data_IF_361490754898
#
_entry.id   IF_361490754898
#
_cell.length_a   1.000
_cell.length_b   1.000
_cell.length_c   1.000
_cell.angle_alpha   90.00
_cell.angle_beta   90.00
_cell.angle_gamma   90.00
#
_symmetry.space_group_name_H-M   'P 1'
#
loop_
_entity.id
_entity.type
_entity.pdbx_description
1 polymer ?
#
# COMPACT_ATOMS: atom_id res chain seq x y z
N UNK A 1 5.55 17.05 28.59
CA UNK A 1 4.36 16.87 28.69
C UNK A 1 4.24 15.94 27.79
N UNK A 2 3.73 14.75 28.23
CA UNK A 2 3.03 13.61 27.13
C UNK A 2 1.99 13.89 26.88
N UNK A 3 1.64 14.24 25.38
CA UNK A 3 0.36 14.59 24.74
C UNK A 3 -0.45 12.97 24.74
N UNK A 4 -0.99 12.55 25.62
CA UNK A 4 -2.33 11.34 25.41
C UNK A 4 -3.34 11.40 24.42
N UNK A 5 -2.84 10.58 23.36
CA UNK A 5 -4.03 10.84 22.01
C UNK A 5 -4.74 9.56 22.51
N UNK A 6 -5.81 9.58 22.35
CA UNK A 6 -7.54 8.97 22.24
C UNK A 6 -7.46 8.81 21.46
N UNK A 7 -7.38 8.95 20.13
CA UNK A 7 -7.97 8.78 18.81
C UNK A 7 -7.36 7.67 17.95
N UNK A 8 -8.61 6.46 17.63
CA UNK A 8 -7.69 5.52 16.65
C UNK A 8 -6.98 6.39 14.94
N UNK A 9 -6.25 5.99 14.06
CA UNK A 9 -5.88 6.41 12.68
C UNK A 9 -7.31 6.02 12.00
N UNK A 10 -8.47 5.48 12.19
CA UNK A 10 -9.61 5.62 11.26
C UNK A 10 -10.34 6.59 12.24
N UNK A 11 -10.67 6.87 13.24
CA UNK A 11 -11.16 8.12 13.85
C UNK A 11 -9.78 9.40 13.03
N UNK A 12 -8.73 9.26 13.58
CA UNK A 12 -8.30 10.53 13.06
C UNK A 12 -8.15 11.03 11.60
N UNK A 13 -8.53 9.73 10.72
CA UNK A 13 -8.88 9.85 9.07
C UNK A 13 -10.10 10.24 8.71
N UNK A 14 -11.21 10.06 9.73
CA UNK A 14 -12.38 10.77 9.33
C UNK A 14 -12.27 11.98 9.93
N UNK A 15 -11.78 12.34 11.07
CA UNK A 15 -11.51 14.05 11.35
C UNK A 15 -10.37 14.82 10.45
N UNK A 16 -10.14 14.12 9.60
CA UNK A 16 -8.81 14.79 8.78
C UNK A 16 -10.08 15.07 7.55
N UNK A 17 -10.70 14.27 7.09
CA UNK A 17 -11.76 14.49 6.03
C UNK A 17 -13.11 15.52 6.35
N UNK A 18 -13.56 15.06 7.29
CA UNK A 18 -14.45 16.16 7.85
C UNK A 18 -13.80 17.76 8.13
N UNK A 19 -12.66 17.89 8.28
CA UNK A 19 -11.76 18.92 8.52
C UNK A 19 -11.28 19.65 7.38
N UNK A 20 -10.79 18.75 6.33
CA UNK A 20 -9.93 19.41 5.18
C UNK A 20 -10.81 18.46 4.02
N UNK A 21 -12.20 18.87 4.04
CA UNK A 21 -12.65 17.68 2.72
C UNK A 21 -12.32 17.77 1.61
N UNK A 22 -11.69 18.90 1.03
CA UNK A 22 -11.31 18.88 -0.13
C UNK A 22 -9.67 18.85 -0.31
N UNK A 23 -8.74 18.84 0.35
CA UNK A 23 -7.28 18.46 1.15
C UNK A 23 -6.90 17.52 1.32
N UNK A 24 -7.66 16.57 2.08
CA UNK A 24 -7.28 15.50 2.83
C UNK A 24 -6.12 14.80 2.32
N UNK A 25 -6.48 14.41 0.80
CA UNK A 25 -5.38 13.35 0.51
C UNK A 25 -3.73 14.21 0.66
N UNK A 26 -3.82 15.46 0.12
CA UNK A 26 -2.82 16.11 0.29
C UNK A 26 -2.15 16.23 2.00
N UNK A 27 -3.45 16.59 2.67
CA UNK A 27 -2.57 16.45 4.24
C UNK A 27 -1.94 14.93 4.54
N UNK A 28 -2.66 14.34 3.88
CA UNK A 28 -2.02 12.86 4.35
C UNK A 28 -0.67 12.53 3.65
N UNK A 29 -0.53 12.74 2.38
CA UNK A 29 0.66 13.07 1.44
C UNK A 29 1.75 13.60 2.07
N UNK A 30 1.54 14.96 2.72
CA UNK A 30 2.76 15.74 3.39
C UNK A 30 3.05 15.06 4.74
N UNK A 31 1.85 14.18 5.86
CA UNK A 31 2.39 13.83 6.82
C UNK A 31 2.95 12.46 6.57
N UNK A 32 2.77 11.94 5.57
CA UNK A 32 3.40 10.79 4.66
C UNK A 32 5.11 10.80 4.75
N UNK A 33 5.44 11.73 3.82
CA UNK A 33 6.70 12.34 3.37
C UNK A 33 7.50 12.90 4.75
N UNK A 34 6.63 13.47 5.73
CA UNK A 34 7.33 14.00 7.10
C UNK A 34 7.87 12.65 7.74
N UNK A 35 7.23 11.67 7.66
CA UNK A 35 7.17 10.44 8.96
C UNK A 35 8.09 9.89 8.13
N UNK A 36 8.40 9.65 6.85
CA UNK A 36 9.04 9.16 6.12
C UNK A 36 10.82 9.99 6.46
N UNK A 37 10.63 11.36 6.52
CA UNK A 37 11.49 12.00 6.45
C UNK A 37 12.65 11.92 7.69
N UNK A 38 11.53 12.07 8.95
CA UNK A 38 11.84 11.45 10.02
C UNK A 38 12.55 9.75 10.35
N UNK A 39 12.17 9.29 10.08
CA UNK A 39 12.63 7.93 9.90
C UNK A 39 14.30 7.98 9.50
N UNK A 40 14.44 8.65 8.04
CA UNK A 40 15.00 8.68 7.29
C UNK A 40 16.04 9.42 8.52
N UNK A 41 15.98 9.95 8.98
CA UNK A 41 16.86 11.25 9.38
C UNK A 41 17.55 10.40 10.66
N UNK A 42 16.81 10.37 11.56
CA UNK A 42 16.62 9.47 13.09
C UNK A 42 16.62 7.93 13.07
N UNK A 43 16.62 7.01 11.69
CA UNK A 43 16.75 5.32 11.68
C UNK A 43 15.85 4.91 12.77
N UNK A 44 14.59 5.06 12.71
CA UNK A 44 13.02 5.13 13.47
C UNK A 44 12.06 4.12 12.20
N UNK A 45 11.76 3.30 13.22
CA UNK A 45 10.27 2.87 12.85
C UNK A 45 9.07 4.13 12.47
N UNK A 46 8.45 3.83 11.73
CA UNK A 46 6.98 4.71 11.43
C UNK A 46 6.17 5.00 12.57
N UNK A 47 6.01 4.02 13.73
CA UNK A 47 5.99 4.65 14.82
C UNK A 47 6.40 5.22 16.02
N UNK A 48 7.97 4.89 15.54
CA UNK A 48 9.07 5.77 16.70
C UNK A 48 9.25 7.23 16.08
N UNK A 49 9.14 7.52 14.66
CA UNK A 49 9.01 8.61 14.02
C UNK A 49 7.79 9.32 14.27
N UNK A 50 6.47 8.51 14.61
CA UNK A 50 5.56 9.38 15.04
C UNK A 50 5.57 10.11 16.41
N UNK A 51 5.61 9.03 17.31
CA UNK A 51 5.86 9.58 18.70
C UNK A 51 7.04 10.23 18.74
N UNK A 52 7.94 10.49 18.32
CA UNK A 52 9.39 11.63 17.99
C UNK A 52 8.49 12.54 17.86
N UNK A 53 7.67 12.92 16.74
CA UNK A 53 7.28 13.92 16.34
C UNK A 53 5.54 14.38 17.42
N UNK A 54 5.09 13.48 18.06
CA UNK A 54 3.85 14.01 19.07
C UNK A 54 4.79 14.37 20.26
N UNK A 55 6.02 14.33 20.97
CA UNK A 55 6.87 14.47 21.79
C UNK A 55 6.93 16.06 21.49
N UNK A 56 7.36 16.42 20.24
CA UNK A 56 8.12 17.65 20.28
C UNK A 56 7.03 18.49 18.80
N UNK A 57 6.04 18.10 18.84
CA UNK A 57 4.63 19.26 18.65
C UNK A 57 3.35 19.70 19.80
N UNK A 58 3.00 21.28 19.99
CA UNK A 58 2.21 21.31 20.60
C UNK A 58 1.12 21.04 19.86
N UNK A 59 0.50 20.69 18.35
CA UNK A 59 -0.46 21.44 17.36
C UNK A 59 -1.13 19.79 17.83
N UNK A 60 -2.25 19.58 17.95
CA UNK A 60 -3.73 18.60 18.22
C UNK A 60 -3.77 18.51 16.66
N UNK A 61 -4.30 19.20 15.76
CA UNK A 61 -4.53 18.99 14.29
C UNK A 61 -3.32 18.19 13.72
N UNK A 62 -2.21 19.30 14.20
CA UNK A 62 -1.00 18.08 13.20
C UNK A 62 -0.62 17.14 13.49
N UNK A 63 -0.74 16.25 14.98
CA UNK A 63 -0.48 15.29 15.57
C UNK A 63 -1.94 14.40 15.08
N UNK A 64 -3.02 14.87 14.73
CA UNK A 64 -4.17 13.79 14.23
C UNK A 64 -4.20 13.67 12.94
N UNK A 65 -3.50 14.91 11.85
CA UNK A 65 -3.16 14.41 10.49
C UNK A 65 -1.88 13.55 10.53
N UNK A 66 -1.00 13.46 11.19
CA UNK A 66 0.12 13.02 11.28
C UNK A 66 -0.71 11.46 11.68
N UNK A 67 -1.22 11.00 12.54
CA UNK A 67 -1.81 10.10 12.98
C UNK A 67 -2.26 9.33 11.92
N UNK A 68 -3.34 10.32 11.12
CA UNK A 68 -4.19 9.76 9.64
C UNK A 68 -3.27 9.50 9.12
N UNK A 69 -2.12 10.06 8.47
CA UNK A 69 -1.01 9.37 7.58
C UNK A 69 -0.01 8.31 7.70
N UNK A 70 -0.13 7.80 9.72
CA UNK A 70 0.62 7.07 9.57
C UNK A 70 -0.02 5.49 9.26
N UNK A 71 -1.54 5.69 9.61
CA UNK A 71 -2.68 4.91 9.41
C UNK A 71 -2.84 4.39 8.31
N UNK A 72 -2.95 5.21 7.34
CA UNK A 72 -2.62 4.93 5.93
C UNK A 72 -1.30 4.30 5.41
N UNK A 73 -0.55 4.92 6.09
CA UNK A 73 0.81 3.78 5.57
C UNK A 73 0.88 2.81 6.30
N UNK A 74 0.30 2.20 6.85
CA UNK A 74 0.04 0.93 7.74
C UNK A 74 -0.88 -0.07 6.81
N UNK A 75 -1.59 0.70 6.59
CA UNK A 75 -2.73 -0.15 5.32
C UNK A 75 -2.22 -0.36 4.07
N UNK A 76 -1.45 0.41 3.77
CA UNK A 76 -0.70 0.27 2.69
C UNK A 76 0.31 -0.99 2.21
N UNK A 77 0.86 -0.79 3.78
CA UNK A 77 2.14 -1.81 3.86
C UNK A 77 1.66 -3.54 4.37
N UNK A 78 0.45 -3.26 4.92
CA UNK A 78 -0.23 -4.72 5.19
C UNK A 78 -0.97 -4.95 3.45
N UNK A 79 -1.68 -4.44 3.30
CA UNK A 79 -2.08 -4.57 1.50
C UNK A 79 -1.11 -5.19 0.14
N UNK A 80 0.46 -4.42 0.73
CA UNK A 80 1.35 -4.67 -0.35
C UNK A 80 2.09 -5.82 -0.04
N UNK A 81 1.53 -6.58 1.12
CA UNK A 81 2.33 -7.53 1.88
C UNK A 81 1.26 -9.03 1.14
N UNK A 82 -0.09 -8.70 1.45
CA UNK A 82 -0.91 -9.65 0.98
C UNK A 82 -1.34 -9.79 -0.45
N UNK A 83 -0.79 -8.52 -1.79
CA UNK A 83 -0.58 -8.59 -3.00
C UNK A 83 0.43 -9.68 -2.87
N UNK A 84 1.25 -9.13 -2.41
CA UNK A 84 3.26 -9.79 -2.72
C UNK A 84 2.64 -11.50 -2.25
N UNK A 85 2.08 -11.60 -1.27
CA UNK A 85 1.84 -13.40 -1.03
C UNK A 85 0.84 -14.03 -2.34
N UNK A 86 0.05 -13.33 -2.80
CA UNK A 86 -1.29 -13.59 -3.95
C UNK A 86 0.08 -14.21 -5.35
N UNK A 87 0.74 -12.97 -5.31
CA UNK A 87 1.64 -12.71 -6.79
C UNK A 87 2.62 -14.14 -6.47
N UNK A 88 3.01 -14.50 -5.30
CA UNK A 88 4.10 -15.92 -4.81
C UNK A 88 3.39 -17.07 -5.22
N UNK A 89 2.27 -17.17 -4.69
CA UNK A 89 1.53 -18.34 -5.05
C UNK A 89 0.81 -18.15 -6.74
N UNK A 90 0.50 -17.04 -7.55
CA UNK A 90 0.26 -16.93 -9.09
C UNK A 90 1.86 -17.69 -9.56
N UNK A 91 2.75 -17.29 -9.25
CA UNK A 91 3.63 -17.69 -9.64
C UNK A 91 4.35 -19.23 -9.56
N UNK A 92 3.59 -19.42 -8.30
CA UNK A 92 3.85 -21.28 -8.18
C UNK A 92 3.11 -21.88 -9.03
N UNK A 93 1.87 -21.49 -9.26
CA UNK A 93 0.34 -22.20 -10.51
C UNK A 93 1.41 -22.04 -11.98
N UNK A 94 2.17 -20.86 -12.07
CA UNK A 94 2.74 -20.62 -13.43
C UNK A 94 3.97 -21.68 -13.39
N UNK A 95 4.80 -21.85 -12.18
CA UNK A 95 5.88 -22.78 -12.02
C UNK A 95 5.32 -24.96 -12.89
N UNK A 96 4.48 -24.70 -11.87
CA UNK A 96 3.35 -25.94 -11.92
C UNK A 96 3.06 -26.47 -13.33
N UNK A 97 2.92 -25.30 -14.07
CA UNK A 97 2.24 -24.88 -15.85
C UNK A 97 3.53 -25.39 -16.47
N UNK A 98 4.46 -24.74 -16.13
CA UNK A 98 6.04 -24.97 -16.92
C UNK A 98 6.11 -26.41 -16.97
N UNK A 99 6.41 -27.35 -15.93
CA UNK A 99 6.74 -28.36 -14.86
C UNK A 99 5.75 -29.18 -15.80
N UNK A 100 4.29 -28.97 -15.93
CA UNK A 100 3.55 -30.09 -16.58
C UNK A 100 3.60 -30.07 -18.35
N UNK A 101 3.74 -28.87 -18.74
CA UNK A 101 4.12 -29.06 -20.14
C UNK A 101 5.61 -29.32 -20.35
N UNK A 102 6.47 -29.42 -19.69
CA UNK A 102 7.72 -29.92 -19.82
C UNK A 102 7.74 -31.89 -19.44
N UNK A 103 6.73 -32.20 -18.94
CA UNK A 103 6.38 -33.57 -17.93
C UNK A 103 6.51 -34.47 -19.85
N UNK A 104 7.37 -35.69 -19.95
CA UNK A 104 6.77 -36.43 -20.76
C UNK A 104 6.05 -37.55 -20.64
N UNK A 105 5.68 -37.94 -19.24
CA UNK A 105 4.61 -39.12 -18.52
C UNK A 105 3.48 -38.99 -18.07
N UNK A 106 3.23 -37.53 -18.86
CA UNK A 106 1.34 -36.59 -18.01
C UNK A 106 0.60 -37.08 -19.91
N UNK A 107 -0.14 -37.95 -19.46
CA UNK A 107 -1.23 -38.28 -20.78
C UNK A 107 -1.36 -36.51 -21.58
N UNK A 108 -2.24 -36.39 -22.56
CA UNK A 108 -2.45 -35.39 -23.13
C UNK A 108 -3.23 -34.85 -22.78
N UNK A 109 -4.45 -35.86 -22.30
CA UNK A 109 -5.85 -35.55 -21.48
C UNK A 109 -5.93 -34.82 -20.47
N UNK A 110 -5.15 -35.38 -19.31
CA UNK A 110 -4.50 -35.28 -17.84
C UNK A 110 -3.77 -33.83 -18.50
N UNK A 111 -3.16 -33.11 -18.98
CA UNK A 111 -2.53 -32.49 -19.22
C UNK A 111 -3.16 -31.07 -19.73
N UNK A 112 -4.35 -31.31 -20.39
CA UNK A 112 -5.19 -30.47 -20.95
C UNK A 112 -6.39 -30.30 -19.32
N UNK A 113 -6.31 -31.20 -18.78
CA UNK A 113 -7.04 -30.72 -17.11
C UNK A 113 -6.40 -29.67 -16.43
N UNK A 114 -5.05 -30.44 -16.30
CA UNK A 114 -4.34 -29.73 -15.07
C UNK A 114 -3.86 -28.48 -15.72
N UNK A 115 -3.68 -28.16 -17.07
CA UNK A 115 -3.38 -26.79 -17.58
C UNK A 115 -4.24 -25.50 -17.30
N UNK A 116 -6.09 -26.25 -17.88
CA UNK A 116 -7.23 -25.67 -17.40
C UNK A 116 -7.44 -25.16 -15.83
N UNK A 117 -6.87 -26.15 -14.85
CA UNK A 117 -7.41 -26.13 -13.73
C UNK A 117 -6.11 -24.73 -13.30
N UNK A 118 -4.85 -24.65 -13.74
CA UNK A 118 -3.46 -23.85 -12.79
C UNK A 118 -4.06 -22.57 -13.70
N UNK A 119 -4.53 -22.80 -15.07
CA UNK A 119 -4.95 -21.15 -15.61
C UNK A 119 -5.93 -20.95 -14.70
N UNK A 120 -6.93 -21.19 -14.77
CA UNK A 120 -8.13 -20.86 -13.72
C UNK A 120 -7.83 -20.49 -12.30
N UNK A 121 -6.87 -21.13 -11.65
CA UNK A 121 -6.22 -20.58 -10.59
C UNK A 121 -5.39 -19.33 -10.68
N UNK A 122 -4.46 -19.11 -11.69
CA UNK A 122 -3.56 -17.87 -11.87
C UNK A 122 -4.70 -16.70 -12.07
N UNK A 123 -6.29 -17.26 -12.70
CA UNK A 123 -6.87 -16.01 -13.22
C UNK A 123 -7.68 -15.68 -11.95
N UNK A 124 -8.25 -16.26 -10.80
CA UNK A 124 -9.04 -16.23 -9.64
C UNK A 124 -7.80 -15.50 -8.60
N UNK A 125 -6.84 -15.78 -8.62
CA UNK A 125 -5.89 -15.01 -8.02
C UNK A 125 -5.33 -13.42 -8.26
N UNK A 126 -5.65 -13.38 -9.80
CA UNK A 126 -5.12 -12.35 -10.53
C UNK A 126 -6.51 -11.02 -10.26
N UNK A 127 -7.38 -11.81 -10.28
CA UNK A 127 -8.92 -11.34 -9.87
C UNK A 127 -9.28 -10.41 -8.35
N UNK A 128 -8.29 -11.52 -7.19
CA UNK A 128 -8.40 -11.21 -5.73
C UNK A 128 -7.32 -10.11 -6.20
N UNK A 129 -6.22 -9.54 -6.47
CA UNK A 129 -5.74 -9.10 -6.45
C UNK A 129 -6.21 -7.60 -7.04
N UNK A 130 -7.08 -7.72 -7.99
CA UNK A 130 -8.08 -6.63 -8.77
C UNK A 130 -8.66 -5.99 -7.57
N UNK A 131 -9.23 -6.99 -7.06
CA UNK A 131 -10.90 -6.58 -5.84
C UNK A 131 -9.82 -5.77 -5.02
N UNK A 132 -8.43 -6.36 -4.15
CA UNK A 132 -8.20 -5.47 -3.40
C UNK A 132 -7.20 -4.44 -3.77
N UNK A 133 -7.22 -3.90 -4.89
CA UNK A 133 -6.55 -2.61 -5.91
C UNK A 133 -7.96 -1.75 -5.59
N UNK A 134 -8.28 -2.86 -6.17
CA UNK A 134 -10.21 -1.81 -6.45
C UNK A 134 -10.60 -0.82 -4.77
N UNK A 135 -10.85 -1.78 -3.67
CA UNK A 135 -11.41 -1.84 -2.42
C UNK A 135 -10.20 -0.70 -1.87
N UNK A 136 -8.67 -0.43 -2.36
CA UNK A 136 -8.08 0.85 -1.44
C UNK A 136 -8.36 1.94 -1.85
N UNK A 137 -8.60 2.67 -0.72
CA UNK A 137 -8.57 4.19 -0.81
C UNK A 137 -7.41 4.85 -1.64
N UNK A 138 -7.46 5.10 -2.83
CA UNK A 138 -6.35 5.81 -3.92
C UNK A 138 -6.56 7.41 -3.51
N UNK A 139 -5.25 7.38 -2.41
CA UNK A 139 -5.20 8.83 -2.16
C UNK A 139 -4.50 9.29 -3.46
N UNK A 140 -5.54 10.12 -3.73
CA UNK A 140 -4.78 10.89 -5.79
C UNK A 140 -3.29 10.98 -6.15
N UNK A 141 -3.07 10.01 -7.27
CA UNK A 141 -2.24 10.42 -7.54
C UNK A 141 -1.48 11.67 -7.91
N UNK A 142 -0.29 12.18 -7.92
CA UNK A 142 0.35 12.71 -7.58
C UNK A 142 0.31 13.30 -8.70
N UNK A 143 -0.26 14.04 -10.04
CA UNK A 143 0.44 14.73 -11.17
C UNK A 143 1.12 15.14 -11.41
N UNK A 144 2.35 14.24 -12.25
CA UNK A 144 3.92 14.54 -12.09
C UNK A 144 3.52 15.28 -13.63
N UNK A 145 4.03 16.42 -13.35
CA UNK A 145 3.94 17.51 -14.36
C UNK A 145 5.63 17.08 -15.13
N UNK A 146 5.24 16.27 -16.39
CA UNK A 146 6.43 16.72 -16.89
C UNK A 146 7.43 17.82 -17.31
N UNK A 147 8.09 18.51 -16.77
CA UNK A 147 8.58 20.06 -17.84
C UNK A 147 9.88 19.40 -18.38
N UNK A 148 9.29 18.98 -20.00
CA UNK A 148 10.76 18.26 -20.79
C UNK A 148 11.50 19.60 -21.59
N UNK A 149 10.88 20.44 -21.02
CA UNK A 149 11.60 21.81 -21.89
C UNK A 149 12.90 22.52 -20.96
N UNK A 150 13.80 21.39 -19.96
CA UNK A 150 14.92 22.31 -18.92
C UNK A 150 15.99 22.24 -20.16
N UNK A 151 16.27 21.86 -20.95
CA UNK A 151 17.64 21.60 -22.12
C UNK A 151 17.39 22.32 -23.64
N UNK A 152 16.44 22.71 -24.01
CA UNK A 152 16.28 23.48 -24.98
C UNK A 152 16.89 24.77 -24.87
N UNK A 153 18.21 25.31 -25.26
CA UNK A 153 18.94 26.30 -25.17
C UNK A 153 18.66 26.83 -26.91
#
# INVERSE_FOLDING_TARGET
MTLKFTYTGSEALEMLKTTFPKSWEQEITDGQIFIRSLMRMYQLTAVEAYQKFLNQTGSVEKSISTLAALHVMNCQSKIAEEIKGIQENQLAYGNQLIALESSKNTSFEDKKTLRSYYISKQNELQQRIENIIFDYPVIGAKRVIVQTNLFKN
#
